data_IF_744432073492
#
_entry.id   IF_744432073492
#
_cell.length_a   1.000
_cell.length_b   1.000
_cell.length_c   1.000
_cell.angle_alpha   90.00
_cell.angle_beta   90.00
_cell.angle_gamma   90.00
#
_symmetry.space_group_name_H-M   'P 1'
#
loop_
_entity.id
_entity.type
_entity.pdbx_description
1 polymer ?
#
# COMPACT_ATOMS: atom_id res chain seq x y z
N UNK A 1 -44.13 -27.61 42.36
CA UNK A 1 -45.56 -26.93 42.86
C UNK A 1 -44.83 -25.76 43.50
N UNK A 2 -45.72 -24.34 43.53
CA UNK A 2 -44.81 -22.64 43.51
C UNK A 2 -45.13 -22.97 45.37
N UNK A 3 -43.56 -22.46 45.40
CA UNK A 3 -43.99 -20.85 46.56
C UNK A 3 -42.88 -19.52 46.57
N UNK A 4 -43.09 -18.65 46.09
CA UNK A 4 -42.54 -17.22 46.29
C UNK A 4 -41.86 -16.77 47.34
N UNK A 5 -40.31 -16.08 47.39
CA UNK A 5 -40.13 -14.86 47.86
C UNK A 5 -40.43 -14.07 48.74
N UNK A 6 -39.84 -13.01 49.55
CA UNK A 6 -39.19 -12.29 49.59
C UNK A 6 -38.10 -11.51 50.10
N UNK A 7 -37.62 -10.28 49.58
CA UNK A 7 -36.18 -9.84 49.56
C UNK A 7 -35.92 -8.74 50.59
N UNK A 8 -35.18 -8.07 51.15
CA UNK A 8 -34.52 -6.92 51.81
C UNK A 8 -33.54 -5.99 51.16
N UNK A 9 -33.79 -4.98 50.88
CA UNK A 9 -33.50 -3.53 50.79
C UNK A 9 -32.85 -3.21 51.49
N UNK A 10 -31.10 -2.45 51.30
CA UNK A 10 -31.40 -1.75 51.75
C UNK A 10 -30.41 -0.77 50.98
N UNK A 11 -30.58 0.79 51.06
CA UNK A 11 -30.76 2.20 50.09
C UNK A 11 -29.29 3.07 50.88
N UNK A 12 -28.66 4.17 50.15
CA UNK A 12 -28.23 5.23 50.55
C UNK A 12 -27.02 5.30 50.07
N UNK A 13 -26.80 6.03 48.76
CA UNK A 13 -26.67 7.48 48.42
C UNK A 13 -25.04 8.11 48.97
N UNK A 14 -25.08 8.57 47.55
CA UNK A 14 -24.55 9.58 47.26
C UNK A 14 -23.10 10.66 48.62
N UNK A 15 -21.83 10.87 47.98
CA UNK A 15 -21.16 12.25 48.20
C UNK A 15 -20.33 12.36 46.73
N UNK A 16 -20.33 13.49 46.62
CA UNK A 16 -19.46 14.17 45.69
C UNK A 16 -17.80 14.41 46.53
N UNK A 17 -17.09 14.45 45.44
CA UNK A 17 -16.25 15.40 46.28
C UNK A 17 -15.02 15.49 44.70
N UNK A 18 -15.23 16.91 43.81
CA UNK A 18 -14.04 17.18 42.95
C UNK A 18 -13.12 18.20 43.87
N UNK A 19 -11.67 17.57 43.41
CA UNK A 19 -10.63 18.12 43.50
C UNK A 19 -9.53 18.28 42.38
N UNK A 20 -9.44 19.25 41.51
CA UNK A 20 -8.12 19.79 41.04
C UNK A 20 -7.20 18.62 41.34
N UNK A 21 -6.25 18.24 40.22
CA UNK A 21 -5.00 18.33 40.05
C UNK A 21 -4.71 18.57 38.81
N UNK A 22 -4.73 19.37 38.00
CA UNK A 22 -3.53 19.70 36.24
C UNK A 22 -1.92 19.88 36.39
N UNK A 23 -2.36 18.65 35.77
CA UNK A 23 -0.57 18.08 35.40
C UNK A 23 -0.58 18.56 33.94
N UNK A 24 -0.17 19.35 33.41
CA UNK A 24 0.30 19.76 32.21
C UNK A 24 0.73 17.95 30.93
N UNK A 25 -0.24 18.90 30.22
CA UNK A 25 -0.41 18.18 28.63
C UNK A 25 0.94 18.76 27.99
N UNK A 26 1.53 17.66 28.14
CA UNK A 26 3.24 17.67 26.82
C UNK A 26 2.35 16.70 25.82
N UNK A 27 1.84 17.86 24.71
CA UNK A 27 1.07 17.23 23.84
C UNK A 27 2.16 17.18 23.12
N UNK A 28 3.01 16.02 22.66
CA UNK A 28 3.35 15.48 21.28
C UNK A 28 2.16 14.93 20.84
N UNK A 29 2.49 15.51 19.39
CA UNK A 29 1.12 15.64 18.25
C UNK A 29 1.71 14.17 17.67
N UNK A 30 0.43 13.36 18.34
CA UNK A 30 -0.01 12.24 17.44
C UNK A 30 0.02 12.21 15.98
N UNK A 31 1.09 11.25 15.34
CA UNK A 31 0.74 10.92 13.35
C UNK A 31 -0.66 10.55 13.24
N UNK A 32 -1.27 11.49 12.08
CA UNK A 32 -2.58 11.46 11.69
C UNK A 32 -2.33 9.88 11.02
N UNK A 33 -3.58 8.99 11.50
CA UNK A 33 -3.87 7.82 10.86
C UNK A 33 -2.80 6.74 11.54
N UNK A 34 -3.18 6.07 12.46
CA UNK A 34 -2.99 4.73 12.23
C UNK A 34 -3.62 4.10 11.91
N UNK A 35 -2.94 3.23 11.06
CA UNK A 35 -3.77 1.87 9.79
C UNK A 35 -3.93 0.51 10.10
N UNK A 36 -4.81 0.27 9.91
CA UNK A 36 -5.12 -1.40 10.45
C UNK A 36 -4.63 -1.87 9.50
N UNK A 37 -3.29 -2.93 9.37
CA UNK A 37 -2.71 -3.40 8.48
C UNK A 37 -3.85 -5.22 8.07
N UNK A 38 -3.51 -4.75 6.58
CA UNK A 38 -4.89 -5.65 5.79
C UNK A 38 -4.00 -6.43 4.94
N UNK A 39 -3.46 -7.82 4.71
CA UNK A 39 -3.05 -8.35 4.03
C UNK A 39 -2.83 -8.04 2.36
N UNK A 40 -2.10 -8.05 2.00
CA UNK A 40 -1.05 -7.77 0.21
C UNK A 40 -2.70 -8.92 -0.38
N UNK A 41 -3.36 -8.13 -1.30
CA UNK A 41 -4.68 -9.06 -2.13
C UNK A 41 -5.81 -9.25 -0.76
N UNK A 42 -5.89 -8.45 0.15
CA UNK A 42 -6.78 -8.39 0.48
C UNK A 42 -7.46 -7.11 1.51
N UNK A 43 -8.18 -6.03 0.37
CA UNK A 43 -9.18 -5.29 0.87
C UNK A 43 -10.34 -5.50 0.44
N UNK A 44 -10.91 -6.25 1.63
CA UNK A 44 -12.33 -6.56 1.50
C UNK A 44 -12.96 -5.12 1.08
N UNK A 45 -14.22 -6.00 -0.21
CA UNK A 45 -15.12 -4.47 -0.69
C UNK A 45 -15.94 -4.64 1.13
N UNK A 46 -15.50 -3.81 1.57
CA UNK A 46 -16.92 -3.45 2.91
C UNK A 46 -18.34 -3.72 1.62
N UNK A 47 -19.25 -4.74 2.81
CA UNK A 47 -20.30 -4.49 2.43
C UNK A 47 -21.27 -2.92 2.67
N UNK A 48 -21.25 -2.51 1.91
CA UNK A 48 -21.80 -0.96 2.03
C UNK A 48 -23.34 -1.32 2.49
N UNK A 49 -24.27 -1.07 3.74
CA UNK A 49 -24.76 -0.25 4.09
C UNK A 49 -24.77 1.21 4.19
N UNK A 50 -25.77 2.06 3.63
CA UNK A 50 -25.56 3.64 3.19
C UNK A 50 -25.58 4.03 2.43
N UNK A 51 -26.24 4.44 1.69
CA UNK A 51 -26.35 5.01 0.09
C UNK A 51 -26.01 6.55 0.21
N UNK A 52 -24.70 6.31 -0.54
CA UNK A 52 -24.47 7.43 -1.10
C UNK A 52 -23.04 7.33 -2.31
N UNK A 53 -22.65 6.90 -3.68
CA UNK A 53 -21.38 6.07 -4.19
C UNK A 53 -21.40 7.65 -4.59
N UNK A 54 -20.26 8.16 -3.71
CA UNK A 54 -19.03 9.15 -3.50
C UNK A 54 -17.88 8.38 -4.26
N UNK A 55 -17.34 8.20 -6.19
CA UNK A 55 -16.84 7.89 -6.88
C UNK A 55 -15.67 8.90 -6.44
N UNK A 56 -14.51 8.62 -5.64
CA UNK A 56 -13.37 9.38 -5.77
C UNK A 56 -12.77 10.44 -7.07
N UNK A 57 -12.36 11.58 -7.62
CA UNK A 57 -12.60 12.19 -8.49
C UNK A 57 -11.38 12.04 -8.60
N UNK A 58 -10.91 10.02 -9.40
CA UNK A 58 -9.21 9.83 -9.80
C UNK A 58 -10.18 9.94 -11.42
N UNK A 59 -9.25 10.41 -12.06
CA UNK A 59 -8.89 10.79 -13.75
C UNK A 59 -9.15 9.23 -14.31
N UNK A 60 -10.69 8.63 -14.65
CA UNK A 60 -10.43 7.70 -15.09
C UNK A 60 -9.69 7.13 -16.61
N UNK A 61 -8.72 6.11 -16.91
CA UNK A 61 -8.44 6.48 -18.65
C UNK A 61 -9.75 4.96 -18.82
N UNK A 62 -10.60 5.76 -20.21
CA UNK A 62 -10.90 4.68 -20.29
C UNK A 62 -9.92 3.93 -21.60
N UNK A 63 -10.56 2.67 -21.94
CA UNK A 63 -9.93 2.27 -22.88
C UNK A 63 -10.12 2.77 -24.38
N UNK A 64 -8.70 3.56 -24.92
CA UNK A 64 -8.99 4.15 -26.31
C UNK A 64 -8.29 3.25 -27.85
N UNK A 65 -8.25 1.58 -27.71
CA UNK A 65 -7.32 1.37 -28.35
C UNK A 65 -6.16 1.56 -29.05
N UNK A 66 -5.38 2.57 -28.21
CA UNK A 66 -4.56 3.90 -28.50
C UNK A 66 -3.42 2.26 -29.04
N UNK A 67 -2.06 2.51 -29.76
CA UNK A 67 -1.01 1.87 -29.87
C UNK A 67 -0.33 2.63 -28.78
N UNK A 68 0.65 1.32 -27.67
CA UNK A 68 1.09 1.68 -26.76
C UNK A 68 0.44 2.58 -25.64
N UNK A 69 1.21 2.97 -24.51
CA UNK A 69 1.17 3.43 -23.14
C UNK A 69 1.50 4.73 -23.41
N UNK A 70 0.67 5.33 -22.42
CA UNK A 70 1.26 6.83 -21.77
C UNK A 70 1.29 6.61 -20.18
N UNK A 71 2.30 7.58 -19.51
CA UNK A 71 2.72 7.62 -18.10
C UNK A 71 1.70 9.11 -17.72
N UNK A 72 1.06 9.32 -16.87
CA UNK A 72 0.60 10.56 -16.59
C UNK A 72 0.59 11.10 -15.37
N UNK A 73 0.89 12.04 -14.59
CA UNK A 73 1.75 12.34 -13.76
C UNK A 73 0.72 13.28 -12.61
N UNK A 74 0.35 13.03 -12.20
CA UNK A 74 -0.55 14.15 -11.11
C UNK A 74 0.30 14.24 -9.80
N UNK A 75 0.02 16.09 -9.67
CA UNK A 75 0.02 16.45 -7.96
C UNK A 75 0.35 14.92 -6.94
N UNK A 76 1.27 14.80 -5.96
CA UNK A 76 0.55 13.64 -5.27
C UNK A 76 -0.31 13.90 -4.20
N UNK A 77 -0.08 15.33 -3.69
CA UNK A 77 -0.74 16.18 -2.65
C UNK A 77 -0.18 16.91 -1.53
N UNK A 78 -0.27 16.98 -0.55
CA UNK A 78 0.54 17.95 0.76
C UNK A 78 0.84 16.92 1.28
N UNK A 79 2.37 16.52 1.77
CA UNK A 79 2.54 15.45 2.72
C UNK A 79 2.60 14.25 2.37
N UNK A 80 2.47 13.89 0.59
CA UNK A 80 2.56 12.86 0.37
C UNK A 80 3.49 12.86 -0.94
N UNK A 81 4.02 12.04 -1.31
CA UNK A 81 5.40 12.04 -2.60
C UNK A 81 5.38 10.83 -3.31
N UNK A 82 5.42 10.34 -4.74
CA UNK A 82 5.79 9.89 -5.96
C UNK A 82 7.21 8.96 -5.55
N UNK A 83 6.91 8.10 -5.30
CA UNK A 83 7.88 7.48 -5.14
C UNK A 83 9.42 6.87 -6.17
N UNK A 84 8.32 6.80 -7.28
CA UNK A 84 9.14 6.51 -8.76
C UNK A 84 8.49 7.22 -9.71
N UNK A 85 9.64 8.41 -10.62
CA UNK A 85 8.87 9.10 -11.54
C UNK A 85 9.10 8.37 -13.09
N UNK A 86 8.26 9.18 -13.80
CA UNK A 86 7.78 8.50 -15.55
C UNK A 86 8.79 7.96 -16.01
N UNK A 87 9.76 8.49 -16.04
CA UNK A 87 11.14 8.23 -16.95
C UNK A 87 11.36 6.82 -16.24
N UNK A 88 11.19 6.34 -14.96
CA UNK A 88 11.88 5.05 -14.01
C UNK A 88 10.37 3.81 -14.50
N UNK A 89 9.47 4.19 -14.72
CA UNK A 89 8.34 3.58 -14.84
C UNK A 89 8.56 2.70 -16.35
N UNK A 90 8.84 4.02 -17.63
CA UNK A 90 9.18 3.68 -18.62
C UNK A 90 10.32 2.72 -18.93
N UNK A 91 11.14 3.33 -18.09
CA UNK A 91 12.68 2.06 -18.27
C UNK A 91 12.42 0.88 -17.89
N UNK A 92 11.57 0.45 -16.80
CA UNK A 92 10.99 -0.61 -16.16
C UNK A 92 10.33 -1.87 -16.76
N UNK A 93 9.35 -1.02 -17.69
CA UNK A 93 8.36 -1.01 -18.51
C UNK A 93 9.15 -1.58 -19.72
N UNK A 94 10.04 -1.19 -20.48
CA UNK A 94 11.00 -1.45 -21.51
C UNK A 94 11.62 -2.71 -21.29
N UNK A 95 12.13 -3.25 -20.32
CA UNK A 95 12.62 -4.37 -20.31
C UNK A 95 11.78 -5.88 -20.12
N UNK A 96 10.41 -5.80 -20.69
CA UNK A 96 10.16 -6.80 -20.49
C UNK A 96 9.27 -6.95 -21.79
N UNK A 97 8.69 -8.11 -21.90
CA UNK A 97 8.36 -8.81 -23.80
C UNK A 97 7.53 -7.68 -23.67
N UNK A 98 7.31 -7.05 -25.14
CA UNK A 98 6.96 -6.20 -25.65
C UNK A 98 4.80 -6.82 -25.73
N UNK A 99 4.69 -7.49 -25.88
CA UNK A 99 3.84 -8.74 -25.77
C UNK A 99 2.44 -8.01 -24.53
N UNK A 100 3.45 -7.96 -22.99
CA UNK A 100 3.48 -7.94 -21.75
C UNK A 100 2.74 -6.40 -21.89
N UNK A 101 3.19 -5.49 -22.46
CA UNK A 101 3.22 -4.28 -22.65
C UNK A 101 1.84 -3.38 -23.28
N UNK A 102 1.71 -4.78 -25.01
CA UNK A 102 0.68 -4.25 -25.22
C UNK A 102 -0.92 -4.01 -25.65
N UNK A 103 -1.53 -4.65 -23.86
CA UNK A 103 -2.99 -4.25 -23.56
C UNK A 103 -2.60 -2.80 -22.95
N UNK A 104 -1.45 -2.36 -22.73
CA UNK A 104 -1.57 -1.63 -21.43
C UNK A 104 -1.95 -0.03 -21.65
N UNK A 105 -2.50 1.30 -22.02
CA UNK A 105 -2.68 2.00 -22.33
C UNK A 105 -2.40 3.42 -21.53
N UNK A 106 -2.43 2.87 -20.34
CA UNK A 106 -2.00 4.22 -19.38
C UNK A 106 -0.98 3.32 -17.86
N UNK A 107 -0.02 4.23 -17.71
CA UNK A 107 0.41 4.17 -16.37
C UNK A 107 -0.17 6.06 -15.42
N UNK A 108 -0.59 6.05 -14.47
CA UNK A 108 -0.83 7.13 -13.79
C UNK A 108 0.00 6.75 -12.23
N UNK A 109 0.42 7.61 -12.23
CA UNK A 109 0.98 7.88 -11.04
C UNK A 109 -0.27 9.15 -10.00
N UNK A 110 -0.72 8.79 -9.73
CA UNK A 110 -2.30 9.52 -8.96
C UNK A 110 -2.37 9.96 -7.74
N UNK A 111 -3.09 11.06 -7.69
CA UNK A 111 -2.93 12.22 -6.36
C UNK A 111 -3.47 11.13 -5.06
N UNK A 112 -3.08 10.79 -4.16
CA UNK A 112 -3.57 10.63 -2.82
C UNK A 112 -4.63 10.94 -2.64
N UNK A 113 -5.96 10.29 -2.05
CA UNK A 113 -7.83 11.03 -2.05
C UNK A 113 -7.86 10.70 -0.60
N UNK A 114 -8.92 10.84 -0.32
CA UNK A 114 -9.02 10.60 0.93
C UNK A 114 -9.65 9.24 1.45
N UNK A 115 -10.79 8.62 0.04
CA UNK A 115 -10.47 7.37 0.07
C UNK A 115 -9.16 6.13 -0.01
N UNK A 116 -8.40 6.59 -0.49
CA UNK A 116 -7.04 5.73 -0.26
C UNK A 116 -6.20 6.29 0.92
N UNK A 117 -6.74 7.13 2.11
CA UNK A 117 -6.10 7.04 3.15
C UNK A 117 -6.91 6.77 3.97
N UNK A 118 -8.21 5.79 3.77
CA UNK A 118 -8.81 5.00 4.39
C UNK A 118 -8.62 3.32 4.31
N UNK A 119 -8.64 3.32 2.89
CA UNK A 119 -8.27 1.87 2.25
C UNK A 119 -6.75 2.54 1.58
N UNK A 120 -5.84 2.02 1.93
CA UNK A 120 -4.36 2.13 1.55
C UNK A 120 -4.08 1.43 0.63
N UNK A 121 -3.97 1.42 -0.75
CA UNK A 121 -3.17 0.67 -2.04
C UNK A 121 -2.07 1.44 -2.49
N UNK A 122 -0.82 0.81 -2.65
CA UNK A 122 0.20 0.91 -3.51
C UNK A 122 -0.20 0.95 -4.93
N UNK A 123 -0.84 0.22 -5.60
CA UNK A 123 -1.17 -0.03 -7.19
C UNK A 123 -2.58 -0.06 -7.09
N UNK A 124 -3.41 0.09 -7.88
CA UNK A 124 -4.35 -0.18 -8.74
C UNK A 124 -4.42 -0.49 -10.25
N UNK A 125 -4.73 -2.35 -10.65
CA UNK A 125 -5.57 -1.90 -11.75
C UNK A 125 -6.59 -1.74 -12.51
N UNK A 126 -6.93 -0.68 -13.31
CA UNK A 126 -8.53 -0.74 -14.02
C UNK A 126 -8.32 -0.71 -15.47
N UNK A 127 -9.49 -1.64 -15.95
CA UNK A 127 -9.46 -1.43 -17.56
C UNK A 127 -7.65 -1.75 -17.80
N UNK A 128 -7.44 -1.13 -19.27
CA UNK A 128 -6.12 -1.35 -19.67
C UNK A 128 -4.64 -0.37 -19.00
N UNK A 129 -5.41 0.34 -17.59
CA UNK A 129 -4.55 1.05 -16.94
C UNK A 129 -4.20 0.71 -15.82
N UNK A 130 -2.81 1.12 -15.17
CA UNK A 130 -2.52 1.00 -13.81
C UNK A 130 -2.51 2.30 -13.30
N UNK A 131 -2.35 2.11 -11.81
CA UNK A 131 -2.49 3.41 -11.17
C UNK A 131 -1.44 3.22 -9.78
N UNK A 132 -0.85 3.72 -9.82
CA UNK A 132 0.27 4.07 -8.61
C UNK A 132 -0.08 5.25 -7.46
N UNK A 133 -0.16 4.75 -6.33
CA UNK A 133 -0.36 5.60 -5.18
C UNK A 133 0.89 6.47 -4.66
N UNK A 134 0.78 7.36 -4.51
CA UNK A 134 1.87 8.33 -3.39
C UNK A 134 2.34 7.82 -2.10
N UNK A 135 3.34 7.55 -1.55
CA UNK A 135 3.19 7.33 0.13
C UNK A 135 3.71 8.63 0.51
N UNK A 136 3.26 8.63 1.97
CA UNK A 136 4.33 9.62 3.44
C UNK A 136 5.45 9.97 2.80
N UNK A 137 5.62 11.42 2.83
CA UNK A 137 7.04 12.05 2.65
C UNK A 137 7.94 11.41 3.56
N UNK A 138 7.56 11.07 4.90
CA UNK A 138 8.44 10.10 5.78
C UNK A 138 8.73 8.78 5.50
N UNK A 139 7.92 8.27 4.62
CA UNK A 139 8.56 6.87 4.02
C UNK A 139 8.59 5.94 5.14
N UNK A 140 7.56 5.90 6.26
CA UNK A 140 6.88 5.09 7.25
C UNK A 140 5.77 4.95 6.93
N UNK A 141 5.07 3.76 7.16
CA UNK A 141 4.17 3.11 7.50
C UNK A 141 3.52 2.53 9.01
N UNK A 142 2.70 3.17 9.19
CA UNK A 142 2.04 2.42 10.64
C UNK A 142 1.00 1.66 10.28
N UNK A 143 1.32 0.64 11.78
CA UNK A 143 0.15 -0.69 11.65
C UNK A 143 -0.25 -0.83 12.74
N UNK A 144 -1.62 -1.33 13.36
CA UNK A 144 -1.93 -1.52 14.82
C UNK A 144 -1.64 -3.25 14.91
N UNK A 145 -1.16 -3.71 14.00
CA UNK A 145 -0.86 -5.60 14.12
C UNK A 145 0.37 -5.44 13.68
N UNK A 146 1.17 -6.91 14.38
CA UNK A 146 2.27 -7.08 13.61
C UNK A 146 1.96 -7.77 11.91
N UNK A 147 3.63 -7.55 11.20
CA UNK A 147 3.21 -8.15 10.13
C UNK A 147 2.70 -9.85 9.52
N UNK A 148 2.26 -9.92 8.37
CA UNK A 148 2.10 -11.31 8.34
C UNK A 148 3.59 -11.91 7.64
N UNK A 149 3.69 -13.12 7.70
CA UNK A 149 5.02 -13.96 7.44
C UNK A 149 5.21 -13.46 5.96
N UNK A 150 3.97 -13.41 5.07
CA UNK A 150 4.66 -12.91 3.42
C UNK A 150 4.68 -11.36 3.46
N UNK A 151 3.93 -10.61 4.11
CA UNK A 151 4.32 -9.70 4.35
C UNK A 151 5.67 -8.69 4.52
N UNK A 152 5.43 -9.94 5.91
CA UNK A 152 7.57 -9.39 6.43
C UNK A 152 8.72 -9.39 5.23
N UNK A 153 8.33 -11.21 4.56
CA UNK A 153 9.49 -11.62 4.03
C UNK A 153 9.40 -10.81 2.45
N UNK A 154 8.21 -10.65 1.80
CA UNK A 154 8.19 -9.80 0.65
C UNK A 154 8.68 -7.98 0.94
N UNK A 155 8.38 -7.44 1.88
CA UNK A 155 8.74 -6.24 1.82
C UNK A 155 10.51 -6.21 2.43
N UNK A 156 10.65 -6.90 3.03
CA UNK A 156 12.10 -7.29 3.23
C UNK A 156 12.81 -7.97 2.36
N UNK A 157 12.64 -8.12 1.46
CA UNK A 157 13.32 -8.65 -0.12
C UNK A 157 13.80 -7.67 -0.78
N UNK A 158 12.91 -6.56 -0.72
CA UNK A 158 13.11 -4.81 -1.06
C UNK A 158 13.64 -4.25 0.01
N UNK A 159 14.06 -4.44 0.83
CA UNK A 159 14.90 -3.79 2.08
C UNK A 159 13.53 -2.82 3.39
N UNK A 160 12.59 -3.02 3.13
CA UNK A 160 12.08 -2.63 4.08
C UNK A 160 12.24 -3.18 5.37
N UNK A 161 11.89 -2.10 6.41
CA UNK A 161 12.53 -2.45 7.72
C UNK A 161 11.40 -2.41 8.94
N UNK A 162 10.66 -3.60 8.84
CA UNK A 162 9.44 -4.02 10.16
C UNK A 162 10.52 -3.54 11.74
N UNK A 163 9.64 -2.54 12.01
CA UNK A 163 9.54 -1.95 13.84
C UNK A 163 8.62 -2.19 14.89
N UNK A 164 8.80 -3.16 15.64
CA UNK A 164 8.00 -3.08 17.12
C UNK A 164 8.15 -1.82 18.01
N UNK A 165 7.20 -1.07 18.08
CA UNK A 165 6.89 0.16 18.69
C UNK A 165 6.35 -0.25 20.09
N UNK A 166 6.20 -0.08 20.96
CA UNK A 166 6.09 -0.22 22.50
C UNK A 166 4.28 -0.55 22.20
N UNK A 167 3.86 -1.86 22.43
CA UNK A 167 2.65 -2.11 22.34
C UNK A 167 2.63 -2.67 21.28
N UNK A 168 1.26 -2.46 20.35
CA UNK A 168 0.76 -2.93 19.36
C UNK A 168 0.93 -2.09 18.06
N UNK A 169 1.77 -1.17 18.45
CA UNK A 169 2.09 -0.28 16.82
C UNK A 169 3.69 -1.00 16.23
N UNK A 170 3.06 -1.06 14.99
CA UNK A 170 4.43 -1.56 14.03
C UNK A 170 4.40 -0.91 13.18
N UNK A 171 5.56 -0.40 12.92
CA UNK A 171 6.33 0.74 11.67
C UNK A 171 6.73 -0.08 10.96
N UNK A 172 6.64 0.32 9.68
CA UNK A 172 7.18 -0.54 8.00
C UNK A 172 7.80 0.95 7.87
N UNK A 173 9.58 0.85 7.46
CA UNK A 173 10.58 1.77 7.15
C UNK A 173 11.36 1.83 6.25
N UNK A 174 11.23 2.78 5.17
CA UNK A 174 11.62 2.62 3.72
C UNK A 174 12.62 3.46 3.51
N UNK A 175 13.78 3.50 3.21
CA UNK A 175 14.71 4.76 2.07
C UNK A 175 14.20 4.96 0.78
N UNK A 176 14.15 5.88 0.15
CA UNK A 176 13.55 6.40 -1.19
C UNK A 176 14.52 4.97 -2.24
N UNK A 177 15.37 4.92 -1.71
CA UNK A 177 16.04 3.25 -2.80
C UNK A 177 15.08 2.30 -2.65
N UNK A 178 14.97 1.92 -1.37
CA UNK A 178 14.07 0.53 -1.41
C UNK A 178 12.82 0.46 -1.74
N UNK A 179 12.18 1.92 -0.92
CA UNK A 179 10.22 1.94 -1.72
C UNK A 179 10.65 1.83 -3.12
N UNK A 180 11.15 2.54 -4.00
CA UNK A 180 11.26 2.61 -5.48
C UNK A 180 11.37 1.19 -5.66
N UNK A 181 12.64 0.46 -5.54
CA UNK A 181 13.09 -0.73 -5.71
C UNK A 181 11.75 -1.53 -5.54
N UNK A 182 11.07 -1.36 -4.46
CA UNK A 182 9.67 -1.92 -4.45
C UNK A 182 8.36 -1.84 -5.22
N UNK A 183 8.37 -0.47 -5.43
CA UNK A 183 7.35 -0.14 -6.46
C UNK A 183 7.73 -0.13 -7.72
N UNK A 184 8.94 -0.40 -8.44
CA UNK A 184 8.96 -1.09 -9.91
C UNK A 184 9.12 -2.57 -10.05
N UNK A 185 9.02 -3.15 -9.33
CA UNK A 185 9.75 -4.14 -8.73
C UNK A 185 8.86 -5.10 -8.43
N UNK A 186 7.89 -4.84 -7.70
CA UNK A 186 6.75 -5.81 -7.09
C UNK A 186 5.58 -4.61 -7.75
N UNK A 187 5.22 -3.43 -6.63
CA UNK A 187 3.74 -3.39 -7.21
C UNK A 187 3.22 -3.07 -8.74
N UNK A 188 3.96 -2.51 -9.28
CA UNK A 188 3.60 -2.16 -10.76
C UNK A 188 3.82 -3.84 -11.74
N UNK A 189 4.53 -4.60 -11.14
CA UNK A 189 4.78 -5.74 -12.56
C UNK A 189 3.35 -6.81 -11.60
N UNK A 190 3.29 -6.00 -10.34
CA UNK A 190 1.94 -7.09 -9.63
C UNK A 190 0.70 -6.82 -10.34
N UNK A 191 0.50 -5.35 -10.86
CA UNK A 191 -0.65 -4.47 -11.11
C UNK A 191 -0.55 -4.89 -12.65
N UNK A 192 0.56 -5.10 -13.45
CA UNK A 192 0.49 -5.77 -14.71
C UNK A 192 -0.07 -6.87 -15.38
N UNK A 193 0.55 -7.94 -14.12
CA UNK A 193 -0.20 -9.33 -13.94
C UNK A 193 -1.56 -8.97 -13.92
N UNK A 194 -2.11 -8.19 -12.88
CA UNK A 194 -4.04 -8.37 -12.72
C UNK A 194 -4.20 -7.89 -14.61
N UNK A 195 -3.46 -7.35 -15.35
CA UNK A 195 -4.23 -6.57 -16.59
C UNK A 195 -3.82 -8.04 -17.40
N UNK A 196 -2.96 -8.61 -17.38
CA UNK A 196 -2.75 -9.89 -18.08
C UNK A 196 -3.42 -10.94 -17.84
N UNK A 197 -3.88 -11.44 -16.95
CA UNK A 197 -4.72 -12.36 -15.91
C UNK A 197 -6.25 -12.43 -17.10
N UNK A 198 -6.25 -13.15 -18.34
CA UNK A 198 -7.15 -13.43 -18.84
C UNK A 198 -8.41 -14.61 -18.49
N UNK A 199 -7.60 -15.31 -17.80
CA UNK A 199 -8.09 -16.99 -17.54
C UNK A 199 -8.88 -16.82 -16.17
N UNK A 200 -8.55 -16.35 -14.91
CA UNK A 200 -9.09 -16.56 -14.06
C UNK A 200 -10.18 -15.65 -13.85
N UNK A 201 -11.29 -15.64 -13.45
CA UNK A 201 -12.37 -14.60 -12.62
C UNK A 201 -12.23 -14.66 -11.23
N UNK A 202 -11.99 -15.80 -10.83
CA UNK A 202 -11.78 -15.59 -8.75
C UNK A 202 -10.77 -14.61 -8.45
N UNK A 203 -11.60 -13.99 -7.81
CA UNK A 203 -10.67 -12.72 -6.99
C UNK A 203 -9.37 -13.59 -6.26
N UNK A 204 -9.53 -14.43 -5.68
CA UNK A 204 -8.07 -14.98 -5.15
C UNK A 204 -7.25 -15.85 -6.43
N UNK A 205 -7.48 -16.21 -7.26
CA UNK A 205 -7.06 -16.55 -8.12
C UNK A 205 -6.04 -15.65 -9.11
N UNK A 206 -7.03 -14.09 -9.66
CA UNK A 206 -6.43 -13.77 -10.04
C UNK A 206 -5.17 -12.55 -9.15
N UNK A 207 -5.34 -12.85 -7.55
CA UNK A 207 -4.15 -12.22 -6.86
C UNK A 207 -3.00 -13.23 -6.75
N UNK A 208 -2.95 -13.96 -7.28
CA UNK A 208 -2.06 -15.49 -7.31
C UNK A 208 -1.40 -15.42 -8.15
N UNK A 209 -2.01 -15.12 -9.52
CA UNK A 209 -1.57 -15.35 -10.22
C UNK A 209 -0.44 -13.40 -10.57
N UNK A 210 -0.89 -12.84 -10.45
CA UNK A 210 -0.23 -10.93 -10.00
C UNK A 210 1.09 -11.32 -9.54
N UNK A 211 0.51 -12.00 -8.04
CA UNK A 211 1.86 -12.52 -6.51
C UNK A 211 2.99 -13.12 -7.73
N UNK A 212 2.76 -14.39 -8.51
CA UNK A 212 3.41 -14.96 -8.87
C UNK A 212 4.01 -14.27 -10.47
N UNK A 213 3.72 -13.52 -11.33
CA UNK A 213 4.00 -12.87 -12.19
C UNK A 213 4.83 -11.85 -11.38
N UNK A 214 5.13 -11.15 -10.75
CA UNK A 214 5.36 -10.23 -10.18
C UNK A 214 7.18 -11.25 -9.25
N UNK A 215 6.88 -11.82 -8.86
CA UNK A 215 7.94 -12.82 -8.27
C UNK A 215 8.93 -13.05 -9.57
N UNK A 216 8.19 -13.91 -10.50
CA UNK A 216 8.49 -14.06 -12.10
C UNK A 216 9.83 -13.03 -12.43
N UNK A 217 8.80 -12.01 -12.95
CA UNK A 217 9.30 -10.56 -13.70
C UNK A 217 9.54 -9.49 -12.94
N UNK A 218 9.40 -9.85 -11.59
CA UNK A 218 10.08 -8.39 -10.92
C UNK A 218 10.97 -8.30 -9.77
N UNK A 219 11.18 -9.53 -9.24
CA UNK A 219 12.46 -10.18 -8.24
C UNK A 219 13.11 -10.62 -9.32
N UNK A 220 13.05 -11.18 -10.46
CA UNK A 220 14.35 -11.35 -11.41
C UNK A 220 14.73 -10.54 -12.52
N UNK A 221 15.11 -9.08 -11.89
CA UNK A 221 15.90 -8.31 -12.81
C UNK A 221 17.51 -9.14 -13.22
N UNK A 222 17.91 -9.73 -14.46
CA UNK A 222 19.34 -10.34 -14.65
C UNK A 222 19.98 -9.42 -13.86
N UNK A 223 20.96 -10.63 -13.30
CA UNK A 223 22.06 -10.21 -12.48
C UNK A 223 23.84 -9.54 -13.35
N UNK A 224 23.17 -8.72 -14.35
CA UNK A 224 23.82 -7.77 -14.54
C UNK A 224 23.88 -6.40 -14.03
N UNK A 225 22.87 -5.74 -13.71
CA UNK A 225 23.22 -4.76 -13.04
C UNK A 225 23.74 -4.24 -11.06
N UNK A 226 23.79 -5.91 -10.77
CA UNK A 226 24.28 -5.63 -9.62
C UNK A 226 25.83 -6.14 -9.92
N UNK A 227 26.74 -7.04 -11.15
CA UNK A 227 27.55 -6.66 -11.17
C UNK A 227 28.14 -5.87 -11.76
N UNK A 228 27.58 -4.89 -12.87
CA UNK A 228 27.92 -3.81 -13.22
C UNK A 228 28.79 -2.44 -12.19
N UNK A 229 27.87 -2.57 -10.84
CA UNK A 229 28.35 -1.63 -9.76
C UNK A 229 29.26 -2.00 -9.07
N UNK A 230 29.74 -3.02 -9.23
CA UNK A 230 30.72 -4.26 -8.30
C UNK A 230 32.16 -3.96 -8.74
N UNK A 231 31.82 -3.89 -10.52
CA UNK A 231 33.02 -3.43 -11.48
C UNK A 231 33.77 -2.28 -11.58
N UNK A 232 32.49 -1.57 -11.60
CA UNK A 232 32.88 0.21 -11.26
C UNK A 232 33.79 0.95 -10.38
N UNK A 233 33.09 0.23 -9.12
CA UNK A 233 34.00 0.72 -7.98
C UNK A 233 35.60 -0.34 -7.71
N UNK A 234 35.92 -0.79 -8.64
CA UNK A 234 37.25 -2.29 -8.48
C UNK A 234 38.33 -0.79 -9.27
N UNK A 235 37.68 -0.67 -10.84
CA UNK A 235 38.76 -0.03 -11.68
C UNK A 235 39.17 1.70 -10.78
N UNK A 236 38.43 2.16 -10.00
CA UNK A 236 38.49 3.62 -9.95
C UNK A 236 39.50 3.59 -8.27
N UNK A 237 40.36 2.45 -8.28
CA UNK A 237 41.46 1.95 -7.17
C UNK A 237 42.25 1.73 -7.17
N UNK A 238 43.16 1.85 -8.07
CA UNK A 238 44.43 1.48 -8.70
C UNK A 238 44.81 3.06 -9.60
#
# INVERSE_FOLDING_TARGET
MSRRQPASSKSRTNLKNLKNRSSQRSSTAMPTAVQSAVALGKRLRGRAGSNNAYVPPEDWHEPTDREGYRVVSQDPGRGYQHVVTEGEVRDRLSELPKAFIAPLEAVQLSRMTRKKRSFPCYGMQWGSALYLYPLEEGLVEYFNRPPRPAEYNETRAFGGRWVNEAGSQWKLIWTPRTIRDFYLNNVLIHELGHLLDERNTSYRDRERFAEWFAIEHGLRPGGNARAKNSRRKRCNRN
#
